data_IF_948712853019
#
_entry.id   IF_948712853019
#
_cell.length_a   1.000
_cell.length_b   1.000
_cell.length_c   1.000
_cell.angle_alpha   90.00
_cell.angle_beta   90.00
_cell.angle_gamma   90.00
#
_symmetry.space_group_name_H-M   'P 1'
#
loop_
_entity.id
_entity.type
_entity.pdbx_description
1 polymer ?
#
# COMPACT_ATOMS: atom_id res chain seq x y z
N UNK A 1 23.35 -23.17 14.79
CA UNK A 1 22.56 -22.79 16.27
C UNK A 1 23.15 -21.44 16.87
N UNK A 2 24.09 -20.61 16.26
CA UNK A 2 24.57 -19.43 16.52
C UNK A 2 23.76 -18.06 16.14
N UNK A 3 23.46 -18.77 14.87
CA UNK A 3 22.18 -17.59 13.69
C UNK A 3 21.29 -17.35 14.53
N UNK A 4 19.86 -18.15 15.12
CA UNK A 4 18.90 -18.50 15.94
C UNK A 4 18.53 -17.28 17.27
N UNK A 5 19.81 -17.14 18.08
CA UNK A 5 19.89 -16.29 19.11
C UNK A 5 20.27 -14.87 18.69
N UNK A 6 21.07 -14.51 17.47
CA UNK A 6 21.42 -12.86 17.55
C UNK A 6 19.97 -12.29 16.62
N UNK A 7 19.17 -13.22 15.67
CA UNK A 7 18.28 -12.76 15.01
C UNK A 7 16.52 -12.51 16.24
N UNK A 8 16.88 -12.98 16.79
CA UNK A 8 16.00 -12.84 18.40
C UNK A 8 16.38 -11.43 18.96
N UNK A 9 17.40 -11.53 19.17
CA UNK A 9 18.44 -10.55 20.20
C UNK A 9 18.21 -9.10 19.48
N UNK A 10 18.12 -9.22 17.71
CA UNK A 10 18.24 -8.05 17.45
C UNK A 10 16.89 -7.68 17.03
N UNK A 11 15.54 -9.00 16.42
CA UNK A 11 13.98 -8.33 16.64
C UNK A 11 13.48 -7.97 17.78
N UNK A 12 14.15 -8.29 19.03
CA UNK A 12 13.57 -7.51 20.50
C UNK A 12 14.19 -5.91 20.35
N UNK A 13 15.62 -6.11 20.10
CA UNK A 13 15.78 -4.35 19.91
C UNK A 13 14.97 -3.89 19.21
N UNK A 14 14.56 -4.24 18.16
CA UNK A 14 14.07 -3.33 17.17
C UNK A 14 12.57 -2.91 17.64
N UNK A 15 11.82 -3.78 18.38
CA UNK A 15 10.41 -4.00 18.95
C UNK A 15 10.19 -3.11 19.98
N UNK A 16 11.55 -2.63 21.22
CA UNK A 16 11.50 -2.16 21.99
C UNK A 16 12.12 -0.48 21.53
N UNK A 17 12.63 -0.44 20.27
CA UNK A 17 13.01 1.18 19.83
C UNK A 17 11.56 1.46 19.04
N UNK A 18 10.64 0.53 18.12
CA UNK A 18 9.34 0.99 17.99
C UNK A 18 8.62 1.14 19.32
N UNK A 19 8.36 0.35 20.29
CA UNK A 19 7.53 1.00 21.58
C UNK A 19 8.14 2.26 21.71
N UNK A 20 9.22 2.50 22.07
CA UNK A 20 9.80 4.02 22.19
C UNK A 20 9.38 5.13 21.42
N UNK A 21 9.21 4.84 19.99
CA UNK A 21 9.47 5.73 18.83
C UNK A 21 7.50 6.07 19.11
N UNK A 22 6.50 4.81 19.81
CA UNK A 22 5.28 5.15 19.88
C UNK A 22 5.43 6.30 20.89
N UNK A 23 5.72 5.81 22.00
CA UNK A 23 5.78 6.78 23.30
C UNK A 23 6.20 8.25 23.39
N UNK A 24 7.46 8.24 22.70
CA UNK A 24 7.51 10.01 21.91
C UNK A 24 6.58 10.58 21.41
N UNK A 25 5.86 9.52 20.37
CA UNK A 25 5.32 10.48 19.14
C UNK A 25 3.91 10.34 20.04
N UNK A 26 3.46 9.93 20.98
CA UNK A 26 2.13 10.20 21.84
C UNK A 26 2.26 11.53 22.68
N UNK A 27 3.80 11.57 23.48
CA UNK A 27 4.11 12.93 24.33
C UNK A 27 4.29 13.87 23.24
N UNK A 28 5.09 13.96 21.94
CA UNK A 28 4.42 15.12 21.02
C UNK A 28 3.36 15.54 20.82
N UNK A 29 2.37 14.19 20.34
CA UNK A 29 1.05 14.78 20.36
C UNK A 29 0.51 15.28 21.17
N UNK A 30 0.59 14.66 22.11
CA UNK A 30 -0.17 15.11 23.80
C UNK A 30 0.03 17.13 23.95
N UNK A 31 1.39 17.77 23.65
CA UNK A 31 2.17 18.52 23.71
C UNK A 31 1.35 19.92 22.71
N UNK A 32 1.40 19.24 21.27
CA UNK A 32 1.05 19.74 20.36
C UNK A 32 -0.68 20.49 20.39
N UNK A 33 -0.74 21.65 20.45
CA UNK A 33 -2.20 22.80 20.85
C UNK A 33 -3.13 21.98 19.51
N UNK A 34 -3.93 22.26 20.14
CA UNK A 34 -4.95 21.73 19.67
C UNK A 34 -5.45 23.04 18.39
N UNK A 35 -5.13 22.81 17.80
CA UNK A 35 -5.25 23.72 15.81
C UNK A 35 -4.32 23.92 14.83
N UNK A 36 -3.13 23.66 15.33
CA UNK A 36 -1.90 23.38 14.18
C UNK A 36 -2.01 21.91 13.33
N UNK A 37 -1.69 22.17 11.96
CA UNK A 37 -1.04 20.57 11.56
C UNK A 37 0.15 20.14 11.39
N UNK A 38 0.82 20.56 12.64
CA UNK A 38 2.07 20.11 13.06
C UNK A 38 2.56 18.48 13.54
N UNK A 39 1.54 17.86 14.14
CA UNK A 39 1.29 16.60 14.25
C UNK A 39 1.53 15.51 13.26
N UNK A 40 0.77 15.37 12.03
CA UNK A 40 0.81 15.61 10.37
C UNK A 40 2.57 15.66 10.31
N UNK A 41 3.42 16.48 10.60
CA UNK A 41 4.87 16.39 10.48
C UNK A 41 5.52 15.19 11.19
N UNK A 42 4.86 15.35 12.54
CA UNK A 42 5.48 14.16 13.87
C UNK A 42 5.39 12.92 13.04
N UNK A 43 4.02 12.44 12.49
CA UNK A 43 3.75 11.37 12.02
C UNK A 43 4.58 10.87 10.92
N UNK A 44 4.80 11.83 10.09
CA UNK A 44 5.83 11.70 8.77
C UNK A 44 7.30 11.16 9.13
N UNK A 45 7.98 12.16 9.77
CA UNK A 45 8.89 11.99 10.84
C UNK A 45 9.20 10.61 11.82
N UNK A 46 8.12 10.25 12.52
CA UNK A 46 8.20 8.62 13.20
C UNK A 46 8.28 7.63 11.68
N UNK A 47 7.43 7.75 10.98
CA UNK A 47 7.62 6.95 9.76
C UNK A 47 9.11 7.18 8.99
N UNK A 48 9.88 8.39 9.33
CA UNK A 48 10.88 7.45 8.37
C UNK A 48 11.57 6.81 9.18
N UNK A 49 11.65 6.66 10.69
CA UNK A 49 12.96 5.82 11.56
C UNK A 49 12.11 4.60 11.82
N UNK A 50 11.01 4.71 11.41
CA UNK A 50 10.65 3.23 11.70
C UNK A 50 10.78 2.15 11.03
N UNK A 51 11.47 0.94 12.35
CA UNK A 51 12.32 0.00 11.39
C UNK A 51 11.73 -1.16 10.64
N UNK A 52 10.59 -1.43 11.28
CA UNK A 52 9.52 -2.69 10.62
C UNK A 52 9.31 -2.27 9.24
N UNK A 53 9.44 -3.36 7.70
CA UNK A 53 8.94 -3.10 6.50
C UNK A 53 6.87 -4.02 6.79
N UNK A 54 6.96 -4.86 7.81
CA UNK A 54 5.70 -5.36 7.78
C UNK A 54 5.74 -5.59 9.94
N UNK A 55 4.54 -5.85 10.28
CA UNK A 55 4.17 -6.30 11.51
C UNK A 55 2.86 -7.20 11.53
N UNK A 56 2.43 -7.56 12.79
CA UNK A 56 1.36 -8.25 13.17
C UNK A 56 0.97 -7.04 14.19
N UNK A 57 -0.08 -6.53 13.74
CA UNK A 57 -0.77 -5.88 14.88
C UNK A 57 -2.38 -5.80 15.12
N UNK A 58 -2.93 -6.19 16.26
CA UNK A 58 -4.25 -5.86 16.48
C UNK A 58 -4.93 -7.34 15.58
N UNK A 59 -4.01 -8.49 15.76
CA UNK A 59 -4.48 -9.91 14.79
C UNK A 59 -4.35 -9.45 13.40
N UNK A 60 -3.98 -8.21 12.88
CA UNK A 60 -3.90 -8.22 11.09
C UNK A 60 -2.32 -8.27 10.75
N UNK A 61 -1.93 -8.63 10.02
CA UNK A 61 -0.87 -8.56 8.96
C UNK A 61 -0.65 -7.13 8.26
N UNK A 62 0.02 -6.46 8.70
CA UNK A 62 0.38 -4.42 7.88
C UNK A 62 1.79 -4.98 7.27
N UNK A 63 1.58 -5.20 6.17
CA UNK A 63 2.70 -4.93 5.24
C UNK A 63 2.74 -3.46 4.42
N UNK A 64 4.05 -2.81 5.19
CA UNK A 64 4.34 -1.26 4.88
C UNK A 64 4.94 -1.52 3.48
N UNK A 65 6.17 -2.22 3.29
CA UNK A 65 7.10 -1.96 2.08
C UNK A 65 6.54 -3.48 1.48
N UNK A 66 5.98 -3.32 0.50
CA UNK A 66 5.01 -4.49 -0.11
C UNK A 66 6.47 -4.52 -1.26
N UNK A 67 6.58 -5.79 -1.29
CA UNK A 67 7.94 -6.49 -1.93
C UNK A 67 9.15 -5.70 -2.18
N UNK A 68 9.91 -5.37 -0.51
CA UNK A 68 10.67 -4.65 -0.02
C UNK A 68 11.09 -3.21 -1.36
N UNK A 69 10.38 -2.47 -1.96
CA UNK A 69 10.01 -2.05 -3.01
C UNK A 69 9.04 -0.76 -2.65
N UNK A 70 8.34 -1.11 -2.42
CA UNK A 70 6.46 0.12 -2.60
C UNK A 70 6.12 0.24 -1.47
N UNK A 71 6.32 1.35 -1.02
CA UNK A 71 5.72 1.78 0.73
C UNK A 71 4.62 2.59 0.51
N UNK A 72 3.71 2.07 1.39
CA UNK A 72 2.51 2.63 1.61
C UNK A 72 2.55 3.26 3.20
N UNK A 73 2.82 4.68 2.89
CA UNK A 73 2.61 5.61 4.34
C UNK A 73 2.09 5.72 4.70
N UNK A 74 0.72 5.57 4.11
CA UNK A 74 -0.72 5.57 4.99
C UNK A 74 -1.34 4.37 5.74
N UNK A 75 -0.58 3.29 5.06
CA UNK A 75 -1.04 2.48 6.12
C UNK A 75 -0.64 2.20 7.68
N UNK A 76 1.51 2.49 7.09
CA UNK A 76 2.06 3.24 8.74
C UNK A 76 1.53 4.18 9.40
N UNK A 77 0.83 5.29 8.67
CA UNK A 77 0.37 6.45 9.27
C UNK A 77 -0.68 5.90 10.14
N UNK A 78 -1.75 5.28 9.67
CA UNK A 78 -2.89 4.35 10.18
C UNK A 78 -2.54 3.86 11.40
N UNK A 79 -1.52 2.85 11.42
CA UNK A 79 -0.79 2.40 12.64
C UNK A 79 -0.19 2.70 14.11
N UNK A 80 -0.04 4.41 13.52
CA UNK A 80 0.30 4.99 14.39
C UNK A 80 -0.29 5.71 14.94
N UNK A 81 -1.35 6.10 13.92
CA UNK A 81 -2.41 6.88 14.88
C UNK A 81 -3.20 6.31 15.63
N UNK A 82 -3.66 4.92 15.21
CA UNK A 82 -4.32 3.86 16.03
C UNK A 82 -3.75 3.61 17.29
N UNK A 83 -2.66 3.66 18.15
CA UNK A 83 -2.10 4.19 19.24
C UNK A 83 -2.61 5.54 19.78
N UNK A 84 -1.83 6.51 19.02
CA UNK A 84 -2.54 7.98 19.25
C UNK A 84 -3.96 8.31 19.37
N UNK A 85 -4.41 7.54 19.32
CA UNK A 85 -6.31 8.18 19.21
C UNK A 85 -6.62 9.08 20.82
N UNK A 86 -6.25 8.51 21.44
CA UNK A 86 -6.09 10.28 22.35
C UNK A 86 -5.72 11.60 22.56
N UNK A 87 -5.11 11.45 21.59
CA UNK A 87 -4.29 12.77 21.21
C UNK A 87 -4.81 13.37 20.04
N UNK A 88 -5.35 13.33 19.35
CA UNK A 88 -5.54 13.65 17.81
C UNK A 88 -7.47 13.33 17.91
N UNK A 89 -8.02 14.03 17.13
CA UNK A 89 -9.56 13.62 17.02
C UNK A 89 -9.51 13.08 15.77
N UNK A 90 -10.63 11.88 15.79
CA UNK A 90 -10.64 10.26 15.40
C UNK A 90 -10.97 10.90 13.24
N UNK A 91 -12.12 11.93 13.84
CA UNK A 91 -11.98 12.54 12.02
C UNK A 91 -11.07 12.69 11.60
N UNK A 92 -10.52 14.17 12.34
CA UNK A 92 -9.08 14.75 11.99
C UNK A 92 -8.11 14.11 11.27
N UNK A 93 -7.55 12.55 11.89
CA UNK A 93 -6.67 11.79 11.27
C UNK A 93 -7.46 10.72 10.14
N UNK A 94 -8.55 10.81 10.04
CA UNK A 94 -9.04 9.76 8.92
C UNK A 94 -9.17 10.85 7.98
N UNK A 95 -9.59 11.62 8.27
CA UNK A 95 -9.91 12.77 6.58
C UNK A 95 -8.55 13.22 6.45
N UNK A 96 -7.45 13.07 6.87
CA UNK A 96 -6.16 13.27 6.23
C UNK A 96 -5.47 12.06 5.63
N UNK A 97 -6.21 10.85 5.97
CA UNK A 97 -5.46 9.45 5.61
C UNK A 97 -6.41 9.16 4.10
N UNK A 98 -7.62 9.68 4.39
CA UNK A 98 -8.71 9.52 3.20
C UNK A 98 -8.29 10.37 1.74
N UNK A 99 -7.95 11.49 1.98
CA UNK A 99 -7.04 12.49 0.84
C UNK A 99 -6.35 12.05 -0.05
N UNK A 100 -6.97 12.10 -1.21
CA UNK A 100 -6.03 11.50 -2.69
C UNK A 100 -4.99 11.83 -2.40
N UNK A 101 -4.41 13.36 -2.18
CA UNK A 101 -3.40 14.20 -2.34
C UNK A 101 -2.54 13.46 -2.25
N UNK A 102 -1.21 12.91 -3.14
CA UNK A 102 0.26 12.40 -3.06
C UNK A 102 0.95 12.55 -1.78
N UNK A 103 1.19 14.04 -1.55
CA UNK A 103 1.80 14.15 0.00
C UNK A 103 1.12 14.20 0.68
N UNK A 104 0.11 13.92 1.35
CA UNK A 104 -0.72 14.25 2.23
C UNK A 104 -1.13 15.86 2.79
N UNK A 105 -1.24 16.56 1.92
CA UNK A 105 -1.52 17.90 1.89
C UNK A 105 -0.24 18.64 1.75
N UNK A 106 1.00 17.68 1.97
CA UNK A 106 2.68 18.55 1.95
C UNK A 106 2.86 19.16 0.50
N UNK A 107 3.52 19.97 0.35
CA UNK A 107 4.78 20.17 -1.03
C UNK A 107 5.54 18.88 -0.61
N UNK A 108 5.82 18.52 -2.15
CA UNK A 108 7.10 17.34 -2.39
C UNK A 108 7.51 17.53 -1.87
N UNK A 109 8.78 18.92 -1.98
CA UNK A 109 10.10 18.80 -1.30
C UNK A 109 10.03 18.68 0.61
N UNK A 110 8.87 19.25 1.11
CA UNK A 110 8.32 19.15 2.26
C UNK A 110 8.10 17.57 3.10
N UNK A 111 7.69 16.73 2.13
CA UNK A 111 6.88 15.68 2.32
C UNK A 111 8.17 14.53 2.18
N UNK A 112 9.02 14.76 1.08
CA UNK A 112 10.24 14.21 0.87
C UNK A 112 11.45 14.08 2.06
N UNK A 113 11.36 15.40 2.64
CA UNK A 113 12.10 15.59 3.84
C UNK A 113 11.73 15.19 5.16
N UNK A 114 10.51 15.19 5.10
CA UNK A 114 9.80 14.59 6.56
C UNK A 114 9.91 12.77 6.13
N UNK A 115 9.87 12.44 5.19
CA UNK A 115 9.87 10.71 5.51
C UNK A 115 10.78 10.71 5.58
N UNK A 116 12.10 10.93 4.70
CA UNK A 116 13.50 10.48 4.38
C UNK A 116 13.23 10.06 2.64
N UNK A 117 14.75 10.07 1.76
CA UNK A 117 14.84 9.87 0.60
C UNK A 117 14.37 8.47 0.16
N UNK A 118 14.41 7.54 0.89
CA UNK A 118 14.59 6.15 0.26
C UNK A 118 12.99 6.00 0.65
N UNK A 119 12.39 5.92 2.26
CA UNK A 119 10.99 5.99 2.36
C UNK A 119 9.89 7.02 0.85
N UNK A 120 11.07 7.85 0.70
CA UNK A 120 10.50 8.73 -0.49
C UNK A 120 10.14 8.07 -1.91
N UNK A 121 11.13 7.32 -1.94
CA UNK A 121 11.24 6.86 -3.55
C UNK A 121 10.69 5.65 -3.09
N UNK A 122 10.20 4.90 -2.05
CA UNK A 122 9.58 3.87 -2.10
C UNK A 122 8.11 4.11 -2.06
N UNK A 123 7.65 5.03 -1.48
CA UNK A 123 6.13 5.62 -1.74
C UNK A 123 6.15 6.00 -3.27
N UNK A 124 6.73 6.60 -4.17
CA UNK A 124 6.64 6.89 -5.45
C UNK A 124 6.58 5.66 -6.27
N UNK A 125 7.24 4.31 -5.72
CA UNK A 125 6.92 3.05 -6.19
C UNK A 125 5.60 2.48 -5.78
N UNK A 126 5.07 2.87 -4.66
CA UNK A 126 3.99 2.38 -4.25
C UNK A 126 2.91 3.30 -5.18
N UNK A 127 2.96 4.23 -5.17
CA UNK A 127 1.74 5.15 -6.25
C UNK A 127 1.66 4.66 -7.28
N UNK A 128 2.94 4.47 -8.38
CA UNK A 128 3.20 4.15 -9.83
C UNK A 128 2.40 3.06 -9.89
N UNK A 129 2.40 1.86 -9.02
CA UNK A 129 2.91 0.33 -9.21
C UNK A 129 1.22 -0.08 -8.93
N UNK A 130 1.19 1.09 -7.68
CA UNK A 130 -0.41 0.23 -6.49
C UNK A 130 -1.33 1.51 -7.36
N UNK A 131 -1.22 2.55 -7.10
CA UNK A 131 -2.41 3.48 -7.39
C UNK A 131 -2.59 3.81 -8.44
N UNK A 132 -1.28 4.33 -9.71
CA UNK A 132 -2.16 4.15 -11.17
C UNK A 132 -2.26 3.28 -11.59
N UNK A 133 -1.89 2.31 -10.93
CA UNK A 133 -2.21 0.83 -11.88
C UNK A 133 -3.74 0.01 -11.43
N UNK A 134 -4.09 0.46 -9.89
CA UNK A 134 -5.29 0.58 -10.10
C UNK A 134 -6.10 1.18 -10.50
N UNK A 135 -5.95 2.54 -11.13
CA UNK A 135 -6.21 3.50 -11.27
C UNK A 135 -6.79 3.08 -13.40
N UNK A 136 -5.76 2.79 -13.48
CA UNK A 136 -5.58 2.38 -15.04
C UNK A 136 -6.93 0.86 -15.01
N UNK A 137 -7.10 0.24 -14.00
CA UNK A 137 -7.85 -0.87 -14.11
C UNK A 137 -9.12 -0.50 -14.18
N UNK A 138 -9.66 0.48 -12.87
CA UNK A 138 -10.83 1.45 -13.02
C UNK A 138 -10.98 1.99 -14.46
N UNK A 139 -10.49 2.79 -15.10
CA UNK A 139 -10.56 3.24 -16.07
C UNK A 139 -11.50 2.07 -17.33
N UNK A 140 -10.46 0.80 -17.43
CA UNK A 140 -10.79 0.01 -18.17
C UNK A 140 -12.57 -1.00 -17.70
N UNK A 141 -12.49 -0.93 -16.57
CA UNK A 141 -13.73 -1.26 -16.29
C UNK A 141 -14.51 -0.26 -16.80
N UNK A 142 -14.46 1.18 -16.23
CA UNK A 142 -15.78 2.07 -16.74
C UNK A 142 -15.87 1.76 -18.21
N UNK A 143 -14.62 2.17 -19.48
CA UNK A 143 -15.02 1.76 -20.78
C UNK A 143 -16.01 0.49 -20.71
N UNK A 144 -15.74 -0.70 -20.26
CA UNK A 144 -16.55 -1.96 -20.62
C UNK A 144 -18.03 -1.71 -19.90
N UNK A 145 -18.03 -1.25 -18.63
CA UNK A 145 -19.68 -0.33 -18.15
C UNK A 145 -20.27 0.06 -18.92
N UNK A 146 -19.54 1.11 -19.83
CA UNK A 146 -20.10 2.08 -21.08
C UNK A 146 -20.80 1.62 -21.88
N UNK A 147 -19.72 0.33 -22.46
CA UNK A 147 -20.42 -0.58 -23.19
C UNK A 147 -21.48 -1.25 -23.20
N UNK A 148 -21.47 -1.95 -22.34
CA UNK A 148 -22.42 -2.99 -21.71
C UNK A 148 -24.12 -2.15 -21.29
N UNK A 149 -23.65 -1.41 -21.03
CA UNK A 149 -24.70 -0.09 -20.82
C UNK A 149 -25.59 0.32 -21.85
N UNK A 150 -24.94 1.11 -22.97
CA UNK A 150 -25.04 1.34 -24.02
C UNK A 150 -25.97 0.48 -25.17
N UNK A 151 -25.22 -0.95 -24.64
CA UNK A 151 -25.71 -2.46 -25.35
C UNK A 151 -26.79 -3.29 -24.66
N UNK A 152 -27.26 -2.53 -23.61
CA UNK A 152 -28.65 -3.41 -22.64
C UNK A 152 -28.20 -3.86 -22.06
N UNK A 153 -26.85 -4.27 -22.10
CA UNK A 153 -26.23 -6.32 -21.43
C UNK A 153 -26.45 -5.63 -19.52
N UNK A 154 -26.63 -6.66 -19.01
CA UNK A 154 -26.42 -6.68 -17.75
C UNK A 154 -24.68 -6.69 -17.07
N UNK A 155 -24.87 -5.65 -16.11
CA UNK A 155 -23.37 -5.74 -15.65
C UNK A 155 -23.25 -6.36 -14.78
N UNK A 156 -22.09 -7.13 -14.36
CA UNK A 156 -21.55 -8.25 -13.43
C UNK A 156 -20.35 -8.35 -13.35
N UNK A 157 -19.87 -8.53 -12.02
CA UNK A 157 -18.59 -8.49 -11.66
C UNK A 157 -17.58 -9.49 -12.43
N UNK A 158 -17.94 -10.62 -13.50
CA UNK A 158 -17.65 -11.17 -14.23
C UNK A 158 -17.31 -10.72 -15.36
N UNK A 159 -18.25 -9.36 -15.21
CA UNK A 159 -17.88 -8.07 -17.16
C UNK A 159 -16.67 -7.35 -16.10
N UNK A 160 -16.50 -7.25 -15.23
CA UNK A 160 -15.53 -6.10 -15.08
C UNK A 160 -14.01 -7.14 -15.04
N UNK A 161 -13.88 -8.14 -14.77
CA UNK A 161 -12.97 -8.94 -15.02
C UNK A 161 -12.17 -9.08 -16.06
N UNK A 162 -13.18 -8.96 -17.06
CA UNK A 162 -12.58 -8.70 -18.87
C UNK A 162 -11.01 -7.52 -18.56
N UNK A 163 -11.05 -6.57 -17.91
CA UNK A 163 -10.20 -5.21 -17.35
C UNK A 163 -8.66 -6.05 -17.43
N UNK A 164 -8.81 -7.08 -16.69
CA UNK A 164 -7.21 -7.73 -16.42
C UNK A 164 -7.10 -8.39 -17.92
N UNK A 165 -8.01 -9.28 -18.70
CA UNK A 165 -7.92 -9.96 -19.76
C UNK A 165 -7.27 -8.55 -20.93
N UNK A 166 -7.83 -7.64 -20.38
CA UNK A 166 -7.73 -6.34 -21.39
C UNK A 166 -6.34 -5.43 -21.26
N UNK A 167 -5.76 -5.66 -20.10
CA UNK A 167 -4.38 -5.01 -19.61
C UNK A 167 -3.23 -5.99 -19.56
N UNK A 168 -3.75 -7.36 -19.38
CA UNK A 168 -2.74 -8.15 -19.02
C UNK A 168 -2.84 -9.56 -19.94
N UNK A 169 -3.72 -9.40 -20.28
CA UNK A 169 -3.83 -11.10 -21.36
C UNK A 169 -4.34 -12.33 -20.81
N UNK A 170 -4.61 -11.95 -19.79
CA UNK A 170 -5.23 -12.94 -18.95
C UNK A 170 -6.28 -12.95 -17.81
N UNK A 171 -7.18 -13.97 -17.45
CA UNK A 171 -8.19 -13.43 -16.82
C UNK A 171 -7.87 -13.32 -15.14
N UNK A 172 -8.30 -12.49 -13.93
CA UNK A 172 -8.36 -12.16 -12.68
C UNK A 172 -7.72 -13.62 -12.06
N UNK A 173 -8.40 -14.33 -12.01
CA UNK A 173 -8.15 -15.94 -11.70
C UNK A 173 -6.41 -16.60 -12.14
N UNK A 174 -6.36 -16.12 -13.39
CA UNK A 174 -5.22 -17.25 -13.57
C UNK A 174 -3.95 -16.06 -13.57
N UNK A 175 -3.81 -14.88 -13.26
CA UNK A 175 -3.07 -13.75 -12.95
C UNK A 175 -2.56 -14.20 -11.03
N UNK A 176 -3.52 -14.32 -10.43
CA UNK A 176 -3.74 -14.58 -9.01
C UNK A 176 -2.93 -15.97 -8.97
N UNK A 177 -2.96 -17.03 -9.41
CA UNK A 177 -2.73 -18.61 -9.52
C UNK A 177 -1.14 -18.47 -9.64
N UNK A 178 -0.58 -17.58 -10.06
CA UNK A 178 0.69 -17.39 -10.78
C UNK A 178 1.09 -16.39 -9.41
N UNK A 179 0.85 -15.24 -9.49
CA UNK A 179 1.45 -14.44 -8.25
C UNK A 179 1.50 -15.49 -6.79
N UNK A 180 0.31 -16.18 -6.35
CA UNK A 180 0.58 -16.74 -5.23
C UNK A 180 1.29 -17.89 -5.48
N UNK A 181 1.69 -18.51 -6.47
CA UNK A 181 3.20 -19.63 -7.17
C UNK A 181 4.36 -18.72 -7.21
N UNK A 182 4.98 -17.59 -7.41
CA UNK A 182 5.58 -16.23 -7.24
C UNK A 182 5.82 -15.81 -5.89
N UNK A 183 4.80 -15.36 -5.36
CA UNK A 183 4.80 -14.61 -4.12
C UNK A 183 4.99 -15.90 -3.07
N UNK A 184 5.01 -17.10 -3.05
CA UNK A 184 4.79 -17.96 -1.89
C UNK A 184 4.02 -18.41 -1.18
N UNK A 185 2.67 -17.81 -1.56
CA UNK A 185 1.16 -17.27 -0.57
C UNK A 185 1.04 -18.77 -1.10
N UNK A 186 -0.04 -19.30 -0.10
CA UNK A 186 -0.61 -20.98 0.10
C UNK A 186 -1.92 -20.42 -0.94
N UNK A 187 -1.86 -21.69 -1.96
CA UNK A 187 -3.14 -22.23 -2.89
C UNK A 187 -4.51 -21.78 -1.93
N UNK A 188 -5.61 -21.05 -2.76
CA UNK A 188 -6.42 -21.12 -2.21
C UNK A 188 -7.35 -22.54 -2.08
N UNK A 189 -8.15 -22.40 -1.04
CA UNK A 189 -8.87 -23.47 -1.24
C UNK A 189 -9.42 -24.55 -2.10
N UNK A 190 -9.94 -25.55 -2.78
CA UNK A 190 -10.69 -25.67 -3.77
C UNK A 190 -12.25 -25.05 -3.98
N UNK A 191 -12.20 -24.32 -5.07
CA UNK A 191 -13.56 -23.79 -4.98
C UNK A 191 -13.64 -22.63 -4.48
N UNK A 192 -12.75 -21.85 -3.94
CA UNK A 192 -12.79 -20.46 -3.37
C UNK A 192 -12.20 -19.72 -4.81
N UNK A 193 -13.03 -18.60 -4.68
CA UNK A 193 -12.62 -17.75 -5.51
C UNK A 193 -11.68 -16.46 -5.11
N UNK A 194 -10.95 -16.07 -5.96
CA UNK A 194 -9.88 -14.98 -5.31
C UNK A 194 -10.58 -13.90 -3.83
N UNK A 195 -11.81 -13.39 -4.79
CA UNK A 195 -12.10 -12.40 -4.04
C UNK A 195 -12.26 -13.09 -2.39
N UNK A 196 -12.61 -14.03 -2.08
CA UNK A 196 -13.15 -14.75 -0.80
C UNK A 196 -11.77 -14.89 0.26
N UNK A 197 -10.84 -14.62 0.39
CA UNK A 197 -9.64 -14.74 0.61
C UNK A 197 -8.48 -13.79 1.47
N UNK A 198 -8.66 -12.61 0.76
CA UNK A 198 -8.13 -11.54 0.80
C UNK A 198 -8.24 -10.53 1.75
N UNK A 199 -7.19 -10.19 2.24
CA UNK A 199 -6.72 -8.54 2.64
C UNK A 199 -6.59 -7.68 2.45
N UNK A 200 -6.90 -6.42 2.70
CA UNK A 200 -6.50 -5.51 1.76
C UNK A 200 -4.85 -5.56 1.55
N UNK A 201 -4.21 -5.79 2.23
CA UNK A 201 -2.39 -5.70 1.69
C UNK A 201 -2.61 -6.29 0.80
N UNK A 202 -2.61 -7.88 0.76
CA UNK A 202 -2.53 -8.51 -0.34
C UNK A 202 -3.26 -7.86 -1.55
N UNK A 203 -4.21 -7.48 -2.05
CA UNK A 203 -4.62 -6.77 -3.06
C UNK A 203 -3.28 -5.72 -3.65
N UNK A 204 -3.20 -5.10 -2.64
CA UNK A 204 -2.27 -4.11 -2.58
C UNK A 204 -0.57 -4.96 -3.35
N UNK A 205 -0.27 -5.80 -2.60
CA UNK A 205 0.93 -6.82 -3.08
C UNK A 205 0.47 -7.23 -4.55
N UNK A 206 -0.45 -7.95 -4.88
CA UNK A 206 -0.86 -8.56 -6.03
C UNK A 206 -0.83 -7.03 -7.19
N UNK A 207 -1.40 -6.30 -6.46
CA UNK A 207 -1.52 -5.16 -7.58
C UNK A 207 0.02 -4.60 -8.21
N UNK A 208 0.23 -4.35 -7.83
CA UNK A 208 1.89 -4.29 -7.24
C UNK A 208 2.88 -4.88 -8.24
N UNK A 209 2.26 -6.35 -8.18
CA UNK A 209 3.13 -7.80 -9.09
C UNK A 209 2.33 -7.35 -10.17
N UNK A 210 1.19 -7.34 -10.65
CA UNK A 210 0.99 -6.81 -12.01
C UNK A 210 1.06 -5.36 -12.72
N UNK A 211 1.76 -3.81 -11.95
CA UNK A 211 2.27 -3.58 -12.53
C UNK A 211 3.70 -3.64 -13.08
N UNK A 212 4.51 -4.66 -12.06
CA UNK A 212 5.48 -4.99 -12.80
C UNK A 212 5.37 -6.11 -13.92
N UNK A 213 4.87 -6.94 -13.90
CA UNK A 213 4.38 -7.75 -15.02
C UNK A 213 4.24 -6.75 -16.51
N UNK A 214 3.13 -6.01 -16.02
CA UNK A 214 2.81 -4.94 -17.18
C UNK A 214 4.15 -3.91 -17.54
N UNK A 215 5.10 -3.94 -16.72
CA UNK A 215 6.40 -3.35 -16.90
C UNK A 215 7.35 -4.26 -17.89
N UNK A 216 7.86 -5.51 -17.65
CA UNK A 216 8.14 -6.21 -18.15
C UNK A 216 7.43 -6.83 -19.41
N UNK A 217 5.84 -7.06 -19.88
CA UNK A 217 5.78 -6.91 -21.05
C UNK A 217 5.58 -5.62 -22.09
N UNK A 218 5.78 -4.84 -21.21
CA UNK A 218 5.38 -3.48 -22.20
C UNK A 218 7.08 -3.33 -22.92
N UNK A 219 6.90 -3.88 -23.83
CA UNK A 219 7.91 -3.14 -25.46
C UNK A 219 8.29 -2.25 -24.82
N UNK A 220 9.92 -1.72 -24.91
CA UNK A 220 10.62 -0.55 -24.96
C UNK A 220 9.71 0.59 -25.81
N UNK A 221 9.85 1.96 -25.60
CA UNK A 221 9.05 2.73 -26.75
C UNK A 221 10.45 2.97 -27.49
N UNK A 222 9.73 2.03 -29.13
CA UNK A 222 10.43 2.25 -30.44
C UNK A 222 10.55 3.83 -30.43
N UNK A 223 11.75 4.31 -30.70
CA UNK A 223 11.97 5.57 -31.04
C UNK A 223 11.38 5.50 -32.01
N UNK A 224 10.63 6.14 -32.49
CA UNK A 224 10.38 6.15 -34.06
C UNK A 224 11.79 7.77 -34.36
N UNK A 225 12.37 6.89 -34.47
CA UNK A 225 14.29 7.50 -35.43
C UNK A 225 13.18 7.92 -36.73
N UNK A 226 13.49 9.70 -36.99
CA UNK A 226 13.36 10.53 -37.71
C UNK A 226 12.77 9.74 -39.51
#
# INVERSE_FOLDING_TARGET
>A
MVNSQQTKSSTEALAVEASQMIAELKFELEIVEIGGERWKTSVLETIAKWPFASERFDGEHLEYLIGGEAFDWRLLASRLLRECWHSIDRQQWWDWLADPVLFGGFEEPEFMRAVGVDKFRAHLSYFYGVTVEQSLIAAIEEEITHRRVAGGRQLSDLALEQAYETLYGNSIDQLWEVYKLEAGVRPARPGWRHRDEHSLGLEDAFTYWLFKLRMEQSDPAKIASD
#
